data_IF_018735012511
#
_entry.id   IF_018735012511
#
_cell.length_a   1.000
_cell.length_b   1.000
_cell.length_c   1.000
_cell.angle_alpha   90.00
_cell.angle_beta   90.00
_cell.angle_gamma   90.00
#
_symmetry.space_group_name_H-M   'P 1'
#
loop_
_entity.id
_entity.type
_entity.pdbx_description
1 polymer ?
#
# COMPACT_ATOMS: atom_id res chain seq x y z
N UNK A 1 5.59 17.13 -45.02
CA UNK A 1 5.25 18.20 -43.37
C UNK A 1 6.74 18.12 -42.49
N UNK A 2 7.33 19.11 -42.19
CA UNK A 2 8.41 19.62 -41.47
C UNK A 2 8.20 18.87 -40.54
N UNK A 3 8.83 17.50 -39.90
CA UNK A 3 8.38 17.30 -38.11
C UNK A 3 8.94 18.60 -37.74
N UNK A 4 7.77 18.57 -36.52
CA UNK A 4 8.09 19.44 -35.51
C UNK A 4 9.19 18.91 -34.78
N UNK A 5 10.19 19.40 -34.50
CA UNK A 5 11.90 19.27 -33.85
C UNK A 5 11.12 19.81 -32.47
N UNK A 6 11.23 18.16 -31.46
CA UNK A 6 11.29 17.79 -30.54
C UNK A 6 12.16 19.14 -29.70
N UNK A 7 11.77 19.60 -28.63
CA UNK A 7 12.43 20.48 -27.84
C UNK A 7 13.16 19.85 -26.93
N UNK A 8 14.57 20.21 -26.01
CA UNK A 8 15.26 19.95 -25.35
C UNK A 8 14.73 20.64 -24.26
N UNK A 9 13.87 18.98 -23.04
CA UNK A 9 13.11 19.50 -22.12
C UNK A 9 13.91 19.01 -20.96
N UNK A 10 13.75 20.03 -19.99
CA UNK A 10 14.49 19.81 -19.00
C UNK A 10 14.02 18.71 -18.19
N UNK A 11 15.17 18.23 -17.69
CA UNK A 11 15.03 16.40 -16.98
C UNK A 11 14.10 16.44 -15.41
N UNK A 12 14.13 17.61 -14.70
CA UNK A 12 13.94 18.59 -13.46
C UNK A 12 12.23 18.31 -13.74
N UNK A 13 11.53 18.53 -14.75
CA UNK A 13 10.44 18.62 -15.12
C UNK A 13 10.00 17.26 -15.05
N UNK A 14 10.56 16.03 -15.51
CA UNK A 14 10.28 14.53 -15.15
C UNK A 14 10.56 14.10 -13.95
N UNK A 15 11.82 14.16 -13.25
CA UNK A 15 12.45 13.34 -12.33
C UNK A 15 12.86 14.88 -10.82
N UNK A 16 12.20 15.78 -11.04
CA UNK A 16 11.87 16.47 -9.55
C UNK A 16 10.74 16.16 -9.30
N UNK A 17 10.78 16.62 -7.98
CA UNK A 17 9.48 16.25 -6.85
C UNK A 17 8.39 16.77 -7.68
N UNK A 18 7.08 15.76 -7.73
CA UNK A 18 5.74 16.67 -8.07
C UNK A 18 5.17 17.29 -6.89
N UNK A 19 4.34 18.15 -7.77
CA UNK A 19 3.79 19.69 -7.09
C UNK A 19 2.83 18.70 -5.80
N UNK A 20 2.23 17.71 -6.48
CA UNK A 20 1.40 16.92 -5.48
C UNK A 20 1.31 15.57 -5.62
N UNK A 21 1.64 14.67 -4.99
CA UNK A 21 1.43 12.86 -4.72
C UNK A 21 1.03 12.55 -3.98
N UNK A 22 0.52 10.97 -3.92
CA UNK A 22 0.66 10.13 -3.15
C UNK A 22 -0.97 10.50 -2.01
N UNK A 23 -1.90 11.07 -3.05
CA UNK A 23 -3.44 11.76 -2.65
C UNK A 23 -3.60 10.35 -2.02
N UNK A 24 -4.42 9.97 -0.53
CA UNK A 24 -5.08 9.68 -0.08
C UNK A 24 -6.98 10.06 0.50
N UNK A 25 -7.78 9.61 0.18
CA UNK A 25 -8.95 9.85 0.95
C UNK A 25 -8.80 8.79 2.14
N UNK A 26 -9.49 9.76 3.52
CA UNK A 26 -9.48 9.51 4.64
C UNK A 26 -10.84 8.23 4.72
N UNK A 27 -10.52 7.48 5.60
CA UNK A 27 -11.59 6.24 5.77
C UNK A 27 -12.83 6.59 5.43
N UNK A 28 -13.34 8.15 6.72
CA UNK A 28 -15.01 8.26 6.46
C UNK A 28 -15.32 9.72 5.13
N UNK A 29 -13.95 9.34 4.23
CA UNK A 29 -14.38 10.41 3.32
C UNK A 29 -14.82 12.08 3.05
N UNK A 30 -13.84 11.96 4.28
CA UNK A 30 -14.32 13.69 5.00
C UNK A 30 -13.08 14.23 4.38
N UNK A 31 -11.74 13.83 4.44
CA UNK A 31 -10.57 14.58 4.25
C UNK A 31 -9.87 13.67 3.38
N UNK A 32 -9.09 14.46 2.64
CA UNK A 32 -8.10 14.47 1.65
C UNK A 32 -6.94 14.23 2.12
N UNK A 33 -5.67 13.48 2.43
CA UNK A 33 -4.38 13.58 2.43
C UNK A 33 -3.34 13.90 1.33
N UNK A 34 -1.87 14.24 1.17
CA UNK A 34 -1.05 14.20 0.15
C UNK A 34 0.13 14.51 0.18
N UNK A 35 0.75 14.39 -0.45
CA UNK A 35 2.38 14.79 -0.12
C UNK A 35 2.47 16.15 -0.76
N UNK A 36 3.24 17.03 -0.31
CA UNK A 36 3.53 18.41 -0.74
C UNK A 36 4.41 18.94 -0.31
N UNK A 37 5.38 19.79 -0.73
CA UNK A 37 6.74 20.46 -0.14
C UNK A 37 6.11 21.50 0.87
N UNK A 38 7.15 21.28 1.95
CA UNK A 38 6.93 22.15 2.56
C UNK A 38 8.08 22.25 3.22
N UNK A 39 8.65 23.60 3.50
CA UNK A 39 10.16 23.68 3.31
C UNK A 39 11.31 23.03 3.03
N UNK A 40 11.38 22.92 1.72
CA UNK A 40 11.92 21.87 0.37
C UNK A 40 11.69 20.29 0.49
N UNK A 41 10.81 19.97 1.94
CA UNK A 41 10.64 18.31 1.92
C UNK A 41 9.11 17.96 1.53
N UNK A 42 9.33 16.82 0.98
CA UNK A 42 7.49 16.54 0.86
C UNK A 42 7.14 15.90 2.31
N UNK A 43 6.24 16.63 2.18
CA UNK A 43 5.80 16.46 3.90
C UNK A 43 4.36 16.14 3.70
N UNK A 44 3.78 15.65 4.89
CA UNK A 44 2.09 15.24 4.32
C UNK A 44 1.47 16.75 5.14
N UNK A 45 0.33 17.03 3.90
CA UNK A 45 -0.53 17.77 3.94
C UNK A 45 -2.20 17.51 3.75
N UNK A 46 -3.49 18.32 4.38
CA UNK A 46 -4.54 17.79 4.55
C UNK A 46 -5.43 19.14 4.35
N UNK A 47 -6.20 18.88 3.52
CA UNK A 47 -7.61 19.56 3.33
C UNK A 47 -8.92 18.75 3.44
N UNK A 48 -9.91 19.62 3.90
CA UNK A 48 -11.25 19.11 3.96
C UNK A 48 -11.94 18.33 2.58
N UNK A 49 -12.43 17.44 2.50
CA UNK A 49 -12.90 16.62 1.21
C UNK A 49 -13.67 18.06 0.17
N UNK A 50 -14.89 18.79 0.49
CA UNK A 50 -15.29 20.19 -0.14
C UNK A 50 -14.32 21.27 -0.47
N UNK A 51 -13.22 21.64 0.18
CA UNK A 51 -12.74 22.55 0.49
C UNK A 51 -11.28 22.41 -0.67
N UNK A 52 -10.85 23.51 -1.48
CA UNK A 52 -10.40 24.07 -2.51
C UNK A 52 -8.75 23.55 -1.98
N UNK A 53 -7.93 22.84 -2.73
CA UNK A 53 -6.51 23.01 -2.41
C UNK A 53 -5.68 24.42 -1.48
N UNK A 54 -6.04 25.10 -1.95
CA UNK A 54 -5.26 26.53 -1.27
C UNK A 54 -5.66 27.10 0.00
N UNK A 55 -6.70 25.72 0.70
CA UNK A 55 -7.13 25.48 2.05
C UNK A 55 -6.34 25.10 2.42
N UNK A 56 -5.27 23.82 1.99
CA UNK A 56 -4.76 22.86 2.35
C UNK A 56 -3.76 23.46 3.38
N UNK A 57 -3.90 22.78 4.77
CA UNK A 57 -2.56 22.94 5.33
C UNK A 57 -1.99 21.75 5.90
N UNK A 58 -0.08 21.97 5.85
CA UNK A 58 0.55 20.87 6.74
C UNK A 58 0.31 20.26 7.38
N UNK A 59 0.52 18.67 8.14
CA UNK A 59 0.58 17.92 9.10
C UNK A 59 1.81 18.18 9.55
N UNK A 60 2.67 18.09 8.88
CA UNK A 60 4.30 17.20 9.28
C UNK A 60 4.99 18.15 8.97
N UNK A 61 6.11 18.42 9.56
CA UNK A 61 7.62 19.60 9.06
C UNK A 61 8.86 19.06 8.94
N UNK A 62 9.00 17.23 8.51
CA UNK A 62 9.82 16.27 8.61
C UNK A 62 10.76 16.92 7.97
N UNK A 63 12.12 17.08 8.53
CA UNK A 63 13.34 17.58 8.00
C UNK A 63 14.00 16.49 6.69
N UNK A 64 13.51 15.32 6.92
CA UNK A 64 14.03 14.44 5.90
C UNK A 64 12.83 13.99 5.22
N UNK A 65 12.93 13.35 4.12
CA UNK A 65 11.79 12.26 3.51
C UNK A 65 11.41 11.11 4.15
N UNK A 66 9.75 11.38 3.80
CA UNK A 66 8.69 10.40 4.43
C UNK A 66 8.84 8.95 3.19
N UNK A 67 8.87 7.91 4.07
CA UNK A 67 8.95 6.73 3.16
C UNK A 67 7.48 6.32 2.64
N UNK A 68 6.35 7.20 3.47
CA UNK A 68 5.33 6.38 2.88
C UNK A 68 4.09 7.27 4.50
N UNK A 69 2.92 7.53 3.75
CA UNK A 69 2.12 7.03 5.07
C UNK A 69 0.37 6.64 4.66
N UNK A 70 -0.21 6.46 5.54
CA UNK A 70 -1.64 5.77 5.46
C UNK A 70 -2.57 6.32 6.57
N UNK A 71 -3.75 6.36 6.58
CA UNK A 71 -4.87 6.48 7.55
C UNK A 71 -5.29 5.25 8.51
N UNK A 72 -5.41 5.41 10.12
CA UNK A 72 -5.98 4.73 10.35
C UNK A 72 -8.17 4.45 10.47
N UNK A 73 -8.13 3.03 10.20
CA UNK A 73 -9.39 2.47 9.45
C UNK A 73 -10.58 4.09 10.55
N UNK A 74 -10.11 4.02 11.78
CA UNK A 74 -11.50 4.94 11.97
C UNK A 74 -10.98 6.69 11.92
N UNK A 75 -9.99 6.69 10.93
CA UNK A 75 -9.65 7.74 10.54
C UNK A 75 -9.20 9.00 11.52
N UNK A 76 -8.88 8.87 13.09
CA UNK A 76 -8.37 9.56 13.76
C UNK A 76 -6.83 9.47 13.57
N UNK A 77 -5.79 8.74 13.48
CA UNK A 77 -4.49 9.14 13.15
C UNK A 77 -3.98 9.16 11.54
N UNK A 78 -2.93 9.64 11.02
CA UNK A 78 -2.11 9.39 9.99
C UNK A 78 -1.18 8.61 10.64
N UNK A 79 -0.70 7.72 10.01
CA UNK A 79 0.73 6.89 10.14
C UNK A 79 1.54 7.50 9.24
N UNK A 80 2.99 7.28 9.48
CA UNK A 80 3.95 7.62 8.62
C UNK A 80 5.17 7.03 9.21
N UNK A 81 6.11 6.75 8.14
CA UNK A 81 7.69 6.25 8.68
C UNK A 81 8.61 7.37 8.16
N UNK A 82 9.69 7.05 9.07
CA UNK A 82 10.84 7.87 8.57
C UNK A 82 11.78 7.76 9.41
N UNK A 83 13.20 7.72 9.07
CA UNK A 83 14.81 7.71 9.49
C UNK A 83 15.00 9.03 10.60
N UNK A 84 15.91 9.12 11.21
CA UNK A 84 16.47 10.26 11.33
C UNK A 84 18.08 10.31 10.76
N UNK A 85 18.14 11.59 10.20
CA UNK A 85 19.57 12.04 9.92
C UNK A 85 19.66 11.04 8.55
N UNK A 86 18.96 10.18 8.08
CA UNK A 86 19.62 8.99 6.64
C UNK A 86 20.57 7.38 7.58
N UNK A 87 20.38 7.48 9.00
CA UNK A 87 20.80 6.45 9.54
C UNK A 87 20.03 5.25 9.37
N UNK A 88 18.99 5.01 8.22
CA UNK A 88 18.01 3.60 8.17
C UNK A 88 17.35 3.57 9.08
N UNK A 89 17.67 4.07 10.40
CA UNK A 89 17.14 3.44 11.90
C UNK A 89 15.52 3.74 11.47
N UNK A 90 14.64 3.22 10.84
CA UNK A 90 13.02 3.53 10.58
C UNK A 90 12.42 3.69 12.01
N UNK A 91 11.63 4.30 12.34
CA UNK A 91 10.74 4.99 13.26
C UNK A 91 9.26 4.99 13.04
N UNK A 92 8.23 4.90 13.61
CA UNK A 92 6.89 4.87 13.36
C UNK A 92 6.61 5.97 14.45
N UNK A 93 5.73 7.20 13.56
CA UNK A 93 4.98 8.29 13.56
C UNK A 93 3.57 8.21 13.87
N UNK A 94 3.17 8.70 14.69
CA UNK A 94 1.60 9.61 14.52
C UNK A 94 1.27 10.62 14.11
N UNK A 95 0.13 11.27 13.57
CA UNK A 95 -0.61 12.54 13.57
C UNK A 95 -1.97 12.68 13.78
N UNK A 96 -2.29 13.47 14.81
CA UNK A 96 -3.95 13.51 14.56
C UNK A 96 -4.22 15.12 13.45
N UNK A 97 -4.91 14.12 12.42
CA UNK A 97 -5.56 15.23 11.30
C UNK A 97 -6.95 16.54 12.81
N UNK A 98 -6.79 16.16 13.54
CA UNK A 98 -8.01 17.04 14.84
C UNK A 98 -7.56 17.38 15.68
N UNK A 99 -6.35 17.44 15.89
CA UNK A 99 -5.39 18.66 16.97
C UNK A 99 -5.45 20.12 16.46
N UNK A 100 -6.06 20.51 17.16
CA UNK A 100 -6.41 21.89 17.67
C UNK A 100 -4.93 22.56 17.72
N UNK A 101 -4.50 23.04 16.63
CA UNK A 101 -3.71 24.15 17.09
C UNK A 101 -3.26 25.64 16.78
N UNK A 102 -2.53 26.03 18.04
CA UNK A 102 -2.74 28.06 17.67
C UNK A 102 -1.80 28.01 15.76
N UNK A 103 -2.40 29.25 15.73
CA UNK A 103 -1.60 29.66 14.15
C UNK A 103 -0.89 29.80 13.94
N UNK A 104 0.07 29.01 13.00
CA UNK A 104 0.86 29.00 12.23
C UNK A 104 1.83 27.33 13.17
N UNK A 105 1.65 27.05 13.90
CA UNK A 105 1.74 25.55 14.70
C UNK A 105 1.34 24.56 13.73
N UNK A 106 1.92 23.12 13.95
CA UNK A 106 1.70 21.98 13.11
C UNK A 106 1.45 21.74 14.31
N UNK A 107 0.49 20.08 14.05
CA UNK A 107 -0.21 19.15 14.93
C UNK A 107 1.33 18.53 15.63
N UNK A 108 1.36 17.75 17.36
CA UNK A 108 2.18 16.70 17.57
C UNK A 108 2.14 16.19 16.76
N UNK A 109 3.78 15.31 16.02
CA UNK A 109 4.03 14.16 15.43
C UNK A 109 4.74 13.10 16.50
N UNK A 110 3.85 12.48 16.82
CA UNK A 110 4.39 11.21 18.02
C UNK A 110 5.11 10.55 17.67
N UNK A 111 6.66 9.72 18.08
CA UNK A 111 6.81 8.56 17.55
C UNK A 111 6.65 7.99 18.94
N UNK A 112 5.69 6.52 18.20
CA UNK A 112 5.59 5.23 18.81
C UNK A 112 6.59 3.89 19.20
N UNK A 113 7.91 4.44 18.30
CA UNK A 113 8.75 3.75 18.48
C UNK A 113 9.94 4.23 18.97
N UNK A 114 9.69 5.33 20.23
CA UNK A 114 11.09 5.98 20.55
C UNK A 114 12.47 5.42 21.43
N UNK A 115 12.73 4.52 20.62
CA UNK A 115 14.09 3.62 20.79
C UNK A 115 15.30 4.72 19.89
N UNK A 116 16.60 4.07 20.60
CA UNK A 116 17.65 4.52 19.96
C UNK A 116 18.22 3.38 19.06
N UNK A 117 18.72 3.80 17.97
CA UNK A 117 19.31 2.63 16.89
C UNK A 117 18.72 1.49 16.73
N UNK A 118 17.27 1.67 16.26
CA UNK A 118 16.47 0.60 15.97
C UNK A 118 15.65 1.28 14.43
N UNK A 119 15.67 -0.32 14.27
CA UNK A 119 14.44 0.00 12.89
C UNK A 119 13.59 -1.03 13.24
N UNK A 120 11.94 0.09 13.08
CA UNK A 120 10.68 -1.03 13.27
C UNK A 120 10.10 -1.10 11.46
N UNK A 121 9.23 -2.19 11.74
CA UNK A 121 8.97 -2.08 10.78
C UNK A 121 7.03 -2.72 10.87
N UNK A 122 6.29 -2.29 10.58
CA UNK A 122 4.89 -2.48 10.45
C UNK A 122 4.61 -3.98 9.46
N UNK A 123 3.91 -4.66 10.21
CA UNK A 123 3.54 -6.29 9.31
C UNK A 123 1.87 -6.15 9.01
N UNK A 124 1.28 -5.37 10.24
CA UNK A 124 -0.06 -5.24 9.66
C UNK A 124 -0.88 -4.54 10.71
N UNK A 125 -1.84 -4.23 10.17
CA UNK A 125 -3.11 -3.32 10.89
C UNK A 125 -4.24 -3.98 11.29
N UNK A 126 -4.77 -3.94 12.32
CA UNK A 126 -6.11 -4.27 12.95
C UNK A 126 -7.15 -3.87 11.87
N UNK A 127 -7.85 -4.41 11.47
CA UNK A 127 -9.20 -4.56 10.93
C UNK A 127 -10.44 -4.23 12.02
N UNK A 128 -10.18 -4.91 13.13
CA UNK A 128 -11.35 -5.06 14.61
C UNK A 128 -11.20 -4.36 15.20
N UNK A 129 -9.58 -3.33 15.32
CA UNK A 129 -9.37 -2.49 16.28
C UNK A 129 -8.06 -1.16 15.43
N UNK A 130 -9.18 -0.25 15.22
CA UNK A 130 -8.27 0.50 14.47
C UNK A 130 -7.27 1.21 15.11
N UNK A 131 -6.78 0.90 16.43
CA UNK A 131 -6.38 2.17 17.23
C UNK A 131 -5.18 0.62 17.38
N UNK A 132 -4.75 -0.68 16.52
CA UNK A 132 -3.92 -1.15 16.96
C UNK A 132 -3.17 -1.56 15.23
N UNK A 133 -2.10 -1.93 15.80
CA UNK A 133 -0.74 -2.63 14.61
C UNK A 133 0.33 -3.50 15.28
N UNK A 134 0.15 -4.70 14.13
CA UNK A 134 1.53 -5.64 14.75
C UNK A 134 2.42 -4.51 13.78
N UNK A 135 3.75 -4.98 14.68
CA UNK A 135 4.96 -4.23 14.32
C UNK A 135 6.07 -5.17 14.57
N UNK A 136 7.40 -4.70 14.13
CA UNK A 136 8.56 -5.21 14.42
C UNK A 136 9.66 -4.55 14.83
N UNK A 137 10.30 -4.70 16.20
CA UNK A 137 11.15 -3.98 16.69
C UNK A 137 13.03 -5.03 16.64
N UNK A 138 13.74 -4.14 16.16
CA UNK A 138 15.07 -5.28 16.21
C UNK A 138 15.90 -4.33 17.76
N UNK A 139 15.19 -4.23 18.47
CA UNK A 139 15.81 -2.95 20.02
C UNK A 139 16.23 -4.25 20.73
N UNK A 140 16.20 -5.89 20.63
CA UNK A 140 16.93 -6.53 21.79
C UNK A 140 17.90 -7.51 20.94
N UNK A 141 17.69 -7.31 19.39
CA UNK A 141 18.36 -8.01 18.71
C UNK A 141 18.78 -7.29 17.11
N UNK A 142 19.90 -6.52 16.84
CA UNK A 142 19.83 -5.55 15.88
C UNK A 142 19.80 -6.35 14.41
N UNK A 143 19.94 -8.15 14.66
CA UNK A 143 19.95 -8.94 13.78
C UNK A 143 18.22 -8.89 12.92
N UNK A 144 17.35 -9.20 14.14
CA UNK A 144 15.94 -9.93 14.02
C UNK A 144 15.13 -8.66 15.03
N UNK A 145 13.82 -8.84 14.38
CA UNK A 145 12.74 -7.85 15.26
C UNK A 145 12.34 -8.85 15.83
N UNK A 146 11.77 -8.26 16.85
CA UNK A 146 10.53 -9.08 17.61
C UNK A 146 9.32 -8.21 17.36
N UNK A 147 8.06 -8.68 17.48
CA UNK A 147 6.64 -8.93 17.52
C UNK A 147 6.27 -8.15 18.28
N UNK A 148 5.86 -7.09 18.25
CA UNK A 148 4.49 -6.85 19.05
C UNK A 148 3.49 -6.23 18.69
N UNK A 149 2.87 -5.85 19.26
CA UNK A 149 1.11 -5.21 18.85
C UNK A 149 1.54 -4.03 19.96
N UNK A 150 1.22 -2.95 19.02
CA UNK A 150 1.74 -1.48 19.04
C UNK A 150 -0.33 -0.80 19.12
N UNK A 151 0.17 -0.12 20.34
CA UNK A 151 -1.57 0.84 20.61
C UNK A 151 -1.30 1.94 20.07
N UNK A 152 -1.88 2.41 19.47
CA UNK A 152 -1.61 4.00 18.66
C UNK A 152 -1.55 4.85 19.87
N UNK A 153 -2.76 5.06 20.24
CA UNK A 153 -3.54 6.02 21.08
C UNK A 153 -2.57 6.47 22.22
N UNK A 154 -1.65 5.30 23.07
CA UNK A 154 -1.18 5.28 23.82
C UNK A 154 0.33 5.17 23.82
N UNK A 155 1.01 4.42 22.46
CA UNK A 155 2.10 3.92 22.29
C UNK A 155 2.44 2.77 23.13
N UNK A 156 1.69 2.24 23.32
CA UNK A 156 1.86 1.13 24.46
C UNK A 156 2.39 -0.28 23.93
N UNK A 157 3.60 -1.28 24.04
CA UNK A 157 4.11 -2.20 23.30
C UNK A 157 3.86 -3.62 23.96
N UNK A 158 2.91 -4.39 23.34
CA UNK A 158 2.87 -5.65 24.07
C UNK A 158 3.39 -6.64 23.38
N UNK A 159 4.44 -7.29 24.08
CA UNK A 159 5.27 -8.00 23.09
C UNK A 159 4.37 -9.27 22.88
N UNK A 160 4.18 -9.66 21.48
CA UNK A 160 3.78 -10.96 20.96
C UNK A 160 4.98 -12.07 20.91
N UNK A 161 5.54 -12.03 20.15
CA UNK A 161 6.45 -13.02 19.86
C UNK A 161 8.46 -12.21 20.22
N UNK A 162 8.77 -12.97 20.77
CA UNK A 162 10.74 -12.99 20.87
C UNK A 162 11.12 -13.72 19.55
N UNK A 163 11.64 -13.08 18.82
CA UNK A 163 12.19 -13.38 17.55
C UNK A 163 14.06 -14.09 17.97
N UNK A 164 13.74 -15.80 17.93
CA UNK A 164 15.13 -16.42 18.10
C UNK A 164 15.39 -17.04 17.12
N UNK A 165 14.39 -17.51 16.30
CA UNK A 165 14.34 -18.18 15.04
C UNK A 165 14.80 -18.10 13.97
N UNK A 166 14.95 -16.46 13.62
CA UNK A 166 15.64 -15.84 12.26
C UNK A 166 14.14 -15.66 11.75
N UNK A 167 13.48 -15.58 12.08
CA UNK A 167 11.93 -15.15 11.37
C UNK A 167 12.02 -13.37 10.51
N UNK A 168 11.82 -13.73 9.56
CA UNK A 168 11.94 -12.61 8.72
C UNK A 168 10.76 -11.58 8.70
N UNK A 169 9.84 -12.35 8.52
CA UNK A 169 8.42 -11.69 8.37
C UNK A 169 7.04 -12.73 9.18
N UNK A 170 6.15 -11.84 9.27
CA UNK A 170 4.41 -12.13 9.98
C UNK A 170 3.65 -12.07 9.39
N UNK A 171 2.90 -13.54 9.17
CA UNK A 171 1.57 -13.31 8.77
C UNK A 171 0.08 -13.62 9.39
N UNK A 172 -1.20 -12.90 9.53
CA UNK A 172 -2.22 -12.64 9.97
C UNK A 172 -3.56 -12.80 9.22
N UNK A 173 -4.10 -13.54 9.94
CA UNK A 173 -5.34 -13.93 9.22
C UNK A 173 -6.37 -12.44 9.30
N UNK A 174 -7.62 -12.60 8.78
CA UNK A 174 -8.59 -11.58 9.11
C UNK A 174 -9.39 -10.87 10.43
N UNK A 175 -8.67 -11.73 11.18
CA UNK A 175 -8.73 -11.97 12.67
C UNK A 175 -8.02 -11.68 13.30
N UNK A 176 -7.03 -11.19 13.26
CA UNK A 176 -5.32 -10.62 13.69
C UNK A 176 -5.05 -11.71 14.37
N UNK A 177 -5.52 -12.91 14.29
CA UNK A 177 -4.59 -13.88 14.80
C UNK A 177 -2.96 -14.16 13.95
N UNK A 178 -2.15 -14.36 14.41
CA UNK A 178 -0.70 -14.50 14.25
C UNK A 178 -0.70 -15.90 13.14
N UNK A 179 -0.47 -16.31 11.62
CA UNK A 179 -1.15 -17.65 11.65
C UNK A 179 0.26 -18.36 11.10
N UNK A 180 1.47 -17.21 10.62
CA UNK A 180 2.49 -18.01 9.83
C UNK A 180 3.71 -16.84 9.68
N UNK A 181 4.32 -17.97 9.96
CA UNK A 181 6.35 -16.99 10.33
C UNK A 181 6.81 -17.31 8.92
N UNK A 182 7.79 -16.83 8.27
CA UNK A 182 8.72 -16.23 7.32
C UNK A 182 9.77 -16.53 8.20
N UNK A 183 11.01 -17.42 7.59
CA UNK A 183 11.98 -18.07 7.68
C UNK A 183 13.19 -18.09 6.77
N UNK A 184 14.26 -17.46 6.50
CA UNK A 184 14.86 -17.33 5.50
C UNK A 184 16.17 -17.95 6.30
N UNK A 185 17.04 -19.08 5.73
CA UNK A 185 18.49 -19.70 6.09
C UNK A 185 19.02 -18.83 5.65
N UNK A 186 20.33 -19.39 5.81
CA UNK A 186 22.04 -18.94 5.22
C UNK A 186 22.00 -18.92 3.76
N UNK A 187 21.26 -20.01 3.11
CA UNK A 187 21.11 -20.08 1.25
C UNK A 187 20.28 -19.01 0.85
N UNK A 188 19.48 -18.49 1.61
CA UNK A 188 18.48 -17.87 1.31
C UNK A 188 17.04 -19.02 0.47
N UNK A 189 16.97 -19.61 1.17
CA UNK A 189 16.22 -20.57 0.88
C UNK A 189 14.89 -20.03 2.06
N UNK A 190 13.46 -20.02 1.99
CA UNK A 190 12.54 -19.25 2.80
C UNK A 190 11.41 -20.43 3.18
N UNK A 191 11.30 -20.47 4.16
CA UNK A 191 10.26 -21.02 4.64
C UNK A 191 9.10 -20.80 5.35
N UNK A 192 8.38 -21.37 5.27
CA UNK A 192 6.78 -21.03 5.59
C UNK A 192 6.36 -21.94 6.89
N UNK A 193 5.92 -21.26 7.82
CA UNK A 193 5.72 -21.57 9.46
C UNK A 193 4.80 -21.70 9.78
N UNK A 194 3.29 -22.34 9.35
CA UNK A 194 2.13 -22.11 10.07
C UNK A 194 2.10 -22.94 11.84
N UNK A 195 1.50 -22.07 12.67
CA UNK A 195 1.44 -21.96 14.56
C UNK A 195 0.54 -22.85 14.67
N UNK A 196 0.58 -23.97 15.27
CA UNK A 196 -0.20 -24.78 15.88
C UNK A 196 -0.17 -24.52 16.95
N UNK A 197 -1.18 -24.19 17.71
CA UNK A 197 -0.66 -23.69 19.24
C UNK A 197 0.69 -22.80 19.58
N UNK A 198 1.93 -23.53 20.42
CA UNK A 198 2.80 -23.51 20.49
C UNK A 198 4.25 -23.71 19.22
N UNK A 199 3.49 -24.48 18.93
CA UNK A 199 4.37 -25.35 17.84
C UNK A 199 4.29 -24.57 16.10
N UNK A 200 5.53 -24.48 15.49
CA UNK A 200 6.04 -23.78 14.20
C UNK A 200 6.41 -25.07 13.42
N UNK A 201 5.04 -25.21 12.14
CA UNK A 201 5.31 -26.74 11.58
C UNK A 201 5.45 -25.68 10.18
N UNK A 202 6.43 -26.42 9.29
CA UNK A 202 6.95 -25.94 8.06
C UNK A 202 5.60 -26.17 7.43
N UNK A 203 5.51 -25.81 5.86
CA UNK A 203 3.89 -25.75 5.64
C UNK A 203 4.32 -25.66 3.95
N UNK A 204 5.40 -24.42 4.04
CA UNK A 204 6.03 -24.52 2.23
C UNK A 204 7.33 -24.59 2.22
N UNK A 205 7.93 -24.57 1.43
CA UNK A 205 9.11 -23.89 1.64
C UNK A 205 9.23 -23.75 -0.34
N UNK A 206 10.52 -22.67 -0.15
CA UNK A 206 11.18 -21.92 -1.53
C UNK A 206 12.74 -21.75 -1.38
N UNK A 207 13.26 -22.58 -2.89
CA UNK A 207 14.35 -22.07 -2.69
C UNK A 207 14.83 -20.51 -3.21
N UNK A 208 16.20 -20.19 -2.96
CA UNK A 208 16.61 -18.87 -3.46
C UNK A 208 16.28 -18.17 -4.82
N UNK A 209 16.12 -18.97 -5.46
CA UNK A 209 15.47 -18.55 -7.08
C UNK A 209 13.95 -18.95 -7.43
N UNK A 210 13.41 -19.45 -6.68
CA UNK A 210 12.06 -19.54 -6.24
C UNK A 210 11.30 -18.07 -5.56
N UNK A 211 9.84 -17.86 -5.78
CA UNK A 211 8.84 -17.32 -5.20
C UNK A 211 7.85 -17.65 -4.30
N UNK A 212 7.61 -17.10 -3.42
CA UNK A 212 6.02 -17.22 -2.95
C UNK A 212 5.54 -16.21 -1.56
N UNK A 213 4.72 -15.93 -1.52
CA UNK A 213 3.97 -15.07 -0.77
C UNK A 213 2.44 -15.15 -0.44
N UNK A 214 2.15 -15.31 0.47
CA UNK A 214 0.74 -14.96 1.35
C UNK A 214 0.28 -13.58 0.55
N UNK A 215 -1.23 -13.75 -0.26
CA UNK A 215 -1.57 -12.73 -0.61
C UNK A 215 -3.37 -12.31 -0.03
N UNK A 216 -3.26 -13.28 1.42
CA UNK A 216 -4.35 -12.78 1.95
C UNK A 216 -5.19 -14.23 2.47
N UNK A 217 -6.08 -14.20 3.43
CA UNK A 217 -6.19 -15.63 3.80
C UNK A 217 -8.20 -15.59 3.01
N UNK A 218 -8.40 -16.81 3.25
CA UNK A 218 -10.34 -16.64 2.59
C UNK A 218 -11.13 -15.82 3.79
N UNK A 219 -12.39 -16.39 3.45
CA UNK A 219 -13.39 -15.56 4.39
C UNK A 219 -13.62 -16.38 5.28
N UNK A 220 -13.67 -17.96 5.82
CA UNK A 220 -13.36 -18.27 7.42
C UNK A 220 -12.08 -18.36 7.66
N UNK A 221 -10.90 -18.12 7.47
CA UNK A 221 -9.43 -18.15 7.51
C UNK A 221 -8.69 -19.44 7.80
N UNK A 222 -9.29 -20.31 6.87
CA UNK A 222 -9.33 -21.76 7.15
C UNK A 222 -7.87 -21.99 5.80
N UNK A 223 -7.81 -21.12 5.14
CA UNK A 223 -7.21 -21.45 3.74
C UNK A 223 -6.23 -19.65 3.53
N UNK A 224 -5.34 -19.74 2.65
CA UNK A 224 -5.03 -18.54 2.33
C UNK A 224 -4.58 -18.63 0.81
N UNK A 225 -4.61 -17.81 -0.10
CA UNK A 225 -4.26 -16.93 -1.26
C UNK A 225 -2.81 -17.55 -1.25
N UNK A 226 -1.81 -18.20 -1.53
CA UNK A 226 -0.42 -18.39 -2.18
C UNK A 226 0.19 -17.75 -3.88
N UNK A 227 0.48 -17.16 -4.15
CA UNK A 227 1.52 -16.78 -5.22
C UNK A 227 2.48 -16.98 -5.07
N UNK A 228 3.01 -18.28 -6.24
CA UNK A 228 4.56 -18.48 -6.49
C UNK A 228 4.61 -19.32 -7.29
N UNK A 229 5.92 -19.72 -7.66
CA UNK A 229 6.73 -20.03 -9.51
C UNK A 229 7.22 -21.46 -8.76
N UNK A 230 7.22 -21.85 -7.83
CA UNK A 230 7.83 -23.11 -7.17
C UNK A 230 7.82 -24.13 -8.10
N UNK A 231 8.98 -24.59 -8.40
CA UNK A 231 8.86 -26.22 -9.37
C UNK A 231 9.27 -25.61 -10.93
N UNK A 232 8.37 -26.34 -11.40
CA UNK A 232 7.94 -26.38 -12.92
C UNK A 232 7.63 -25.13 -13.47
N UNK A 233 6.93 -24.32 -12.82
CA UNK A 233 6.40 -22.88 -12.79
C UNK A 233 7.40 -21.69 -13.63
N UNK A 234 7.39 -21.27 -14.98
CA UNK A 234 7.67 -20.49 -15.40
C UNK A 234 7.45 -19.09 -14.86
N UNK A 235 6.22 -18.90 -14.75
CA UNK A 235 5.67 -17.69 -13.84
C UNK A 235 4.84 -18.33 -12.90
N UNK A 236 4.80 -17.03 -11.71
CA UNK A 236 3.91 -16.75 -10.99
C UNK A 236 2.33 -16.90 -10.92
N UNK A 237 2.25 -18.14 -10.16
CA UNK A 237 0.60 -18.56 -10.24
C UNK A 237 -0.03 -18.48 -9.03
N UNK A 238 -1.16 -18.01 -9.30
CA UNK A 238 -2.33 -18.22 -7.92
C UNK A 238 -2.68 -19.35 -7.48
N UNK A 239 -3.02 -20.08 -6.09
CA UNK A 239 -2.90 -20.62 -5.48
C UNK A 239 -4.15 -20.38 -4.17
N UNK A 240 -4.94 -21.68 -3.73
CA UNK A 240 -5.40 -21.57 -2.43
C UNK A 240 -4.83 -23.17 -2.09
N UNK A 241 -3.97 -22.07 -0.79
CA UNK A 241 -3.31 -23.19 0.04
C UNK A 241 -4.05 -24.13 1.56
N UNK A 242 -4.17 -24.92 1.58
CA UNK A 242 -4.67 -25.11 3.13
C UNK A 242 -3.48 -25.80 3.87
N UNK A 243 -3.30 -25.05 5.60
CA UNK A 243 -2.36 -25.11 5.80
C UNK A 243 -2.15 -26.15 7.05
N UNK A 244 -3.18 -27.10 6.72
CA UNK A 244 -3.38 -27.98 7.86
C UNK A 244 -2.73 -29.65 7.12
N UNK A 245 -3.20 -29.71 5.33
CA UNK A 245 -3.06 -30.53 4.21
C UNK A 245 -1.81 -30.11 3.47
N UNK A 246 -1.37 -29.16 3.82
CA UNK A 246 -0.41 -28.06 2.54
C UNK A 246 -1.09 -28.62 1.24
N UNK A 247 -2.21 -28.74 1.17
CA UNK A 247 -3.00 -29.15 -0.45
C UNK A 247 -3.22 -27.36 -1.18
N UNK A 248 -2.58 -27.64 -2.08
CA UNK A 248 -2.52 -26.73 -2.96
C UNK A 248 -3.38 -26.70 -3.99
N UNK A 249 -4.35 -26.15 -4.41
CA UNK A 249 -5.39 -25.78 -5.59
C UNK A 249 -5.67 -24.52 -6.42
N UNK A 250 -5.21 -25.18 -7.70
CA UNK A 250 -4.85 -24.01 -8.32
C UNK A 250 -6.22 -22.73 -8.63
N UNK A 251 -5.93 -21.74 -8.63
CA UNK A 251 -6.72 -20.77 -9.12
C UNK A 251 -6.34 -20.13 -10.21
N UNK A 252 -6.01 -19.16 -10.29
CA UNK A 252 -5.64 -18.83 -11.86
C UNK A 252 -4.24 -18.23 -12.32
N UNK A 253 -3.60 -18.67 -13.50
CA UNK A 253 -2.31 -17.86 -13.49
C UNK A 253 -2.92 -17.05 -15.00
N UNK A 254 -1.84 -16.22 -15.96
CA UNK A 254 -2.11 -15.46 -16.79
C UNK A 254 -2.93 -16.66 -18.28
N UNK A 255 -3.82 -16.46 -18.84
CA UNK A 255 -3.90 -16.99 -19.39
C UNK A 255 -3.36 -17.14 -20.63
N UNK A 256 -3.12 -15.95 -21.26
CA UNK A 256 -2.01 -15.77 -22.49
C UNK A 256 -0.44 -16.44 -22.48
N UNK A 257 -0.12 -16.84 -20.95
CA UNK A 257 1.18 -17.83 -20.48
C UNK A 257 2.41 -16.62 -20.88
N UNK A 258 2.13 -15.68 -20.55
CA UNK A 258 3.36 -14.48 -21.17
C UNK A 258 4.03 -13.37 -19.97
N UNK A 259 3.19 -13.96 -19.21
CA UNK A 259 3.52 -12.89 -17.48
C UNK A 259 3.23 -13.41 -16.48
N UNK A 260 4.05 -12.55 -15.65
CA UNK A 260 3.29 -13.52 -13.90
C UNK A 260 1.97 -13.12 -13.25
N UNK A 261 1.76 -13.43 -12.47
CA UNK A 261 0.58 -13.49 -11.52
C UNK A 261 0.69 -12.41 -11.40
N UNK A 262 0.12 -11.12 -11.60
CA UNK A 262 0.27 -9.39 -10.89
C UNK A 262 -0.49 -9.39 -9.58
N UNK A 263 -1.78 -9.61 -9.51
CA UNK A 263 -2.30 -9.14 -7.91
C UNK A 263 -3.80 -9.42 -7.93
N UNK A 264 -3.56 -9.91 -6.70
CA UNK A 264 -4.81 -10.27 -5.68
C UNK A 264 -5.95 -8.98 -5.52
N UNK A 265 -6.89 -9.03 -5.61
CA UNK A 265 -7.54 -7.78 -4.92
C UNK A 265 -8.61 -8.46 -3.77
N UNK A 266 -8.60 -8.06 -2.34
CA UNK A 266 -9.69 -8.79 -1.71
C UNK A 266 -10.52 -7.79 -1.03
N UNK A 267 -12.13 -7.86 -1.08
CA UNK A 267 -12.98 -7.35 -0.13
C UNK A 267 -12.45 -7.21 1.40
N UNK A 268 -12.22 -6.36 1.71
CA UNK A 268 -11.57 -6.36 3.47
C UNK A 268 -13.60 -6.42 4.09
N UNK A 269 -14.61 -6.45 3.37
CA UNK A 269 -15.73 -6.07 4.07
C UNK A 269 -16.19 -7.63 4.05
N UNK A 270 -16.52 -8.37 2.89
CA UNK A 270 -17.11 -9.58 2.48
C UNK A 270 -15.77 -10.65 2.91
N UNK A 271 -14.28 -10.25 2.44
CA UNK A 271 -13.57 -11.38 2.49
C UNK A 271 -13.61 -11.98 1.00
N UNK A 272 -14.44 -11.54 0.41
CA UNK A 272 -14.18 -11.68 -0.89
C UNK A 272 -13.19 -11.27 -2.45
N UNK A 273 -12.75 -12.09 -3.32
CA UNK A 273 -12.22 -11.64 -4.52
C UNK A 273 -12.68 -10.54 -5.44
N UNK A 274 -12.36 -9.49 -5.19
CA UNK A 274 -12.61 -8.50 -6.05
C UNK A 274 -11.87 -8.92 -7.63
N UNK A 275 -10.93 -8.63 -7.87
CA UNK A 275 -10.36 -8.79 -8.80
C UNK A 275 -8.97 -9.34 -8.93
N UNK A 276 -8.42 -9.80 -9.95
CA UNK A 276 -7.15 -10.63 -10.45
C UNK A 276 -6.88 -9.42 -11.15
N UNK A 277 -5.42 -9.70 -11.46
CA UNK A 277 -4.90 -8.42 -12.59
C UNK A 277 -3.07 -9.23 -13.09
N UNK A 278 -3.38 -8.71 -13.97
CA UNK A 278 -2.13 -8.97 -15.41
C UNK A 278 -1.37 -8.22 -15.46
N UNK A 279 0.19 -8.13 -16.10
CA UNK A 279 0.51 -6.46 -16.48
C UNK A 279 1.53 -7.45 -17.48
N UNK A 280 1.61 -7.04 -19.32
CA UNK A 280 2.08 -7.07 -20.16
C UNK A 280 2.23 -5.60 -20.32
N UNK A 281 1.76 -4.86 -21.35
CA UNK A 281 1.93 -3.77 -21.84
C UNK A 281 1.38 -2.96 -21.37
N UNK A 282 0.20 -3.46 -20.86
CA UNK A 282 -0.66 -2.84 -20.02
C UNK A 282 -1.23 -3.86 -18.89
N UNK A 283 -2.11 -3.17 -17.82
CA UNK A 283 -2.91 -3.85 -16.89
C UNK A 283 -4.68 -4.18 -17.01
N UNK A 284 -3.87 -5.61 -17.46
CA UNK A 284 -5.74 -6.32 -17.38
C UNK A 284 -6.11 -6.64 -15.94
N UNK A 285 -7.69 -6.30 -15.87
CA UNK A 285 -8.16 -6.62 -14.61
C UNK A 285 -9.29 -8.04 -14.68
N UNK A 286 -9.14 -9.15 -14.30
CA UNK A 286 -10.06 -9.90 -14.38
C UNK A 286 -11.04 -9.86 -13.50
N UNK A 287 -11.95 -9.14 -13.36
CA UNK A 287 -13.44 -8.97 -12.26
C UNK A 287 -13.88 -10.22 -11.91
N UNK A 288 -13.80 -10.07 -10.66
CA UNK A 288 -14.65 -11.20 -9.89
C UNK A 288 -16.27 -10.81 -9.17
N UNK A 289 -15.83 -9.29 -8.84
CA UNK A 289 -17.32 -8.45 -8.28
C UNK A 289 -17.66 -7.60 -9.42
N UNK A 290 -18.79 -7.76 -9.82
CA UNK A 290 -19.43 -7.10 -11.07
C UNK A 290 -20.17 -5.39 -10.76
N UNK A 291 -19.97 -4.64 -9.54
CA UNK A 291 -20.33 -3.41 -9.04
C UNK A 291 -19.07 -2.94 -9.05
N UNK A 292 -17.65 -3.65 -8.93
CA UNK A 292 -16.43 -3.03 -9.13
C UNK A 292 -15.93 -2.77 -10.68
N UNK A 293 -16.65 -4.18 -11.55
CA UNK A 293 -16.12 -4.37 -12.88
C UNK A 293 -16.97 -2.87 -13.11
N UNK A 294 -18.15 -3.28 -13.27
CA UNK A 294 -19.31 -1.52 -13.13
C UNK A 294 -18.74 -0.69 -13.27
N UNK A 295 -18.16 -0.09 -12.20
CA UNK A 295 -17.76 1.25 -11.61
C UNK A 295 -16.31 1.39 -12.54
N UNK A 296 -15.35 0.63 -13.18
CA UNK A 296 -14.06 0.35 -14.12
C UNK A 296 -14.65 0.74 -15.25
N UNK A 297 -15.60 0.14 -15.63
CA UNK A 297 -16.16 0.37 -17.06
C UNK A 297 -17.11 1.33 -17.31
N UNK A 298 -17.24 2.20 -16.26
CA UNK A 298 -17.76 3.54 -16.14
C UNK A 298 -16.50 4.34 -16.64
N UNK A 299 -15.35 4.15 -15.60
CA UNK A 299 -14.43 5.02 -15.45
C UNK A 299 -14.00 4.97 -16.74
N UNK A 300 -13.39 4.05 -16.89
CA UNK A 300 -13.05 3.89 -18.78
C UNK A 300 -13.50 4.59 -20.03
N UNK A 301 -14.70 4.29 -19.80
CA UNK A 301 -15.47 5.08 -20.78
C UNK A 301 -15.53 6.80 -20.94
N UNK A 302 -15.06 6.96 -19.61
CA UNK A 302 -14.90 8.69 -19.40
C UNK A 302 -13.30 9.24 -19.70
N UNK A 303 -12.45 8.51 -19.82
CA UNK A 303 -11.10 8.28 -20.35
C UNK A 303 -10.54 7.24 -21.16
N UNK A 304 -11.28 7.64 -22.75
CA UNK A 304 -10.68 6.18 -23.85
C UNK A 304 -9.04 6.74 -23.73
N UNK A 305 -8.27 5.55 -23.84
CA UNK A 305 -6.86 5.43 -23.94
C UNK A 305 -6.45 6.14 -22.48
N UNK A 306 -6.65 5.64 -21.80
CA UNK A 306 -5.97 6.22 -20.75
C UNK A 306 -6.22 5.09 -19.62
N UNK A 307 -5.16 4.89 -18.86
CA UNK A 307 -5.25 4.13 -17.62
C UNK A 307 -6.35 4.25 -16.46
N UNK A 308 -6.65 3.61 -15.75
CA UNK A 308 -7.44 4.20 -14.39
C UNK A 308 -7.36 3.09 -13.16
N UNK A 309 -6.55 3.62 -11.75
CA UNK A 309 -6.35 3.07 -11.30
C UNK A 309 -6.99 3.43 -10.01
N UNK A 310 -7.41 2.66 -8.68
CA UNK A 310 -8.18 2.87 -7.88
C UNK A 310 -6.92 2.96 -6.87
N UNK A 311 -6.77 4.13 -6.36
CA UNK A 311 -5.61 4.94 -5.27
C UNK A 311 -6.15 4.46 -4.04
N UNK A 312 -6.84 5.30 -3.60
CA UNK A 312 -7.44 5.13 -1.95
C UNK A 312 -8.81 4.86 -1.80
N UNK A 313 -9.88 4.62 -0.99
CA UNK A 313 -11.44 4.71 -0.89
C UNK A 313 -11.58 4.73 0.58
N UNK A 314 -12.77 4.93 0.37
CA UNK A 314 -13.69 5.10 1.98
C UNK A 314 -14.22 3.40 2.27
N UNK A 315 -14.20 2.93 3.44
CA UNK A 315 -14.15 1.83 3.85
C UNK A 315 -15.10 0.80 3.75
N UNK A 316 -16.60 1.50 2.83
CA UNK A 316 -17.68 1.18 2.50
C UNK A 316 -17.51 0.87 1.03
N UNK A 317 -16.24 1.51 0.42
CA UNK A 317 -16.28 1.71 -1.35
C UNK A 317 -17.20 2.44 -1.90
N UNK A 318 -17.98 3.39 -0.89
CA UNK A 318 -18.85 4.72 -1.63
C UNK A 318 -18.29 5.57 -2.51
N UNK A 319 -16.72 6.33 -1.80
CA UNK A 319 -16.16 6.85 -2.53
C UNK A 319 -14.40 6.54 -2.95
N UNK A 320 -13.76 7.13 -4.36
CA UNK A 320 -12.41 6.60 -4.34
C UNK A 320 -11.84 8.15 -4.74
N UNK A 321 -10.54 7.96 -4.59
CA UNK A 321 -9.52 8.92 -5.42
C UNK A 321 -9.18 7.96 -6.07
N UNK A 322 -9.10 8.24 -7.77
CA UNK A 322 -8.49 7.31 -8.49
C UNK A 322 -7.30 8.26 -9.25
N UNK A 323 -6.50 7.82 -9.81
CA UNK A 323 -5.49 7.96 -10.85
C UNK A 323 -6.00 7.97 -12.14
N UNK A 324 -5.53 8.24 -13.20
CA UNK A 324 -5.95 8.67 -14.84
C UNK A 324 -4.31 9.31 -15.36
N UNK A 325 -3.80 7.82 -15.75
CA UNK A 325 -2.61 8.22 -16.41
C UNK A 325 -2.40 7.42 -18.03
N UNK A 326 -1.56 7.58 -18.76
CA UNK A 326 -1.19 6.97 -19.98
C UNK A 326 0.23 7.77 -20.31
N UNK A 327 0.97 6.63 -22.26
CA UNK A 327 1.83 7.27 -21.91
C UNK A 327 2.27 8.53 -23.01
N UNK A 328 0.53 8.88 -23.05
CA UNK A 328 0.89 10.18 -24.13
C UNK A 328 0.10 11.02 -23.01
N UNK A 329 -0.33 11.21 -21.67
CA UNK A 329 -1.42 11.78 -20.78
C UNK A 329 -0.04 12.01 -19.91
N UNK A 330 -0.45 13.45 -19.05
CA UNK A 330 0.25 13.33 -17.73
C UNK A 330 -0.94 12.62 -16.81
N UNK A 331 -0.47 12.25 -15.63
CA UNK A 331 -1.23 11.80 -14.80
C UNK A 331 -1.97 12.70 -13.95
N UNK A 332 -3.51 12.05 -13.67
CA UNK A 332 -4.32 13.28 -13.12
C UNK A 332 -5.08 12.34 -11.89
N UNK A 333 -5.67 13.00 -11.16
CA UNK A 333 -6.21 12.22 -9.92
C UNK A 333 -7.70 13.26 -10.11
N UNK A 334 -8.60 12.45 -9.62
CA UNK A 334 -9.87 12.13 -9.50
C UNK A 334 -10.37 11.74 -7.98
N UNK A 335 -11.85 12.49 -7.88
CA UNK A 335 -12.88 12.03 -7.05
C UNK A 335 -13.81 11.20 -7.63
N UNK A 336 -14.57 9.98 -7.38
CA UNK A 336 -15.23 8.91 -7.59
C UNK A 336 -16.21 8.95 -6.55
N UNK A 337 -17.47 9.04 -7.04
CA UNK A 337 -19.06 8.79 -5.92
C UNK A 337 -19.46 7.75 -6.49
N UNK A 338 -19.33 6.37 -6.10
CA UNK A 338 -20.26 5.44 -7.19
C UNK A 338 -21.14 5.41 -6.89
N UNK A 339 -22.00 5.81 -6.19
CA UNK A 339 -23.51 5.64 -6.71
C UNK A 339 -24.14 7.09 -7.20
N UNK A 340 -23.78 8.23 -7.35
CA UNK A 340 -23.72 9.56 -7.70
C UNK A 340 -23.20 9.11 -9.52
N UNK A 341 -21.94 8.79 -9.24
CA UNK A 341 -21.25 8.31 -10.55
C UNK A 341 -20.68 9.94 -10.99
N UNK A 342 -20.62 10.75 -9.78
CA UNK A 342 -19.78 12.31 -9.98
C UNK A 342 -18.67 11.96 -9.66
N UNK A 343 -17.75 12.66 -11.07
CA UNK A 343 -16.46 12.35 -11.34
C UNK A 343 -15.54 14.18 -11.13
N UNK A 344 -14.76 14.48 -10.22
CA UNK A 344 -14.26 15.28 -9.91
C UNK A 344 -12.64 15.67 -9.87
N UNK A 345 -12.43 16.62 -11.25
CA UNK A 345 -10.61 16.59 -10.83
C UNK A 345 -10.49 17.52 -9.56
N UNK A 346 -9.02 16.87 -9.50
CA UNK A 346 -8.96 16.83 -8.10
C UNK A 346 -7.03 17.59 -8.12
N UNK A 347 -6.75 17.46 -8.78
CA UNK A 347 -5.07 17.57 -9.15
C UNK A 347 -4.42 16.85 -10.30
N UNK A 348 -3.23 17.69 -10.60
CA UNK A 348 -2.29 17.19 -11.69
C UNK A 348 -0.83 16.93 -10.81
N UNK A 349 -0.50 15.74 -10.33
CA UNK A 349 1.08 15.47 -10.05
C UNK A 349 2.44 16.57 -10.46
N UNK A 350 1.95 16.58 -11.89
CA UNK A 350 3.03 17.69 -12.62
C UNK A 350 2.70 18.62 -13.77
N UNK A 351 2.39 19.32 -13.68
CA UNK A 351 1.47 20.07 -14.06
C UNK A 351 1.90 21.17 -15.18
N UNK A 352 3.51 21.45 -15.01
CA UNK A 352 4.05 21.81 -15.94
C UNK A 352 4.56 20.62 -17.27
N UNK A 353 4.24 19.91 -17.19
CA UNK A 353 4.31 18.71 -18.13
C UNK A 353 3.13 18.34 -18.61
N UNK A 354 1.84 19.30 -18.68
CA UNK A 354 0.87 19.16 -19.65
C UNK A 354 1.09 20.24 -20.77
N UNK A 355 2.24 20.74 -21.01
CA UNK A 355 2.24 21.87 -21.84
C UNK A 355 3.30 20.88 -23.13
N UNK A 356 3.61 19.91 -22.49
CA UNK A 356 4.50 18.48 -23.47
C UNK A 356 3.91 17.66 -23.79
N UNK A 357 2.67 17.18 -23.21
CA UNK A 357 1.71 16.13 -24.17
C UNK A 357 1.67 15.83 -25.53
N UNK A 358 1.88 17.29 -26.25
CA UNK A 358 2.19 17.00 -27.28
C UNK A 358 3.10 15.97 -28.33
N UNK A 359 4.93 15.94 -27.21
CA UNK A 359 5.72 15.49 -27.03
C UNK A 359 6.03 13.78 -26.83
N UNK A 360 4.72 13.30 -25.87
CA UNK A 360 5.10 12.28 -25.42
C UNK A 360 4.35 11.07 -26.52
N UNK A 361 5.02 10.48 -26.72
CA UNK A 361 5.00 9.09 -27.57
C UNK A 361 4.49 7.82 -27.20
N UNK A 362 3.85 7.01 -27.51
CA UNK A 362 3.12 5.85 -27.35
C UNK A 362 4.54 4.91 -26.82
N UNK A 363 4.85 4.06 -25.92
CA UNK A 363 6.13 2.87 -26.06
C UNK A 363 5.55 1.73 -26.91
#
# INVERSE_FOLDING_TARGET
>A
MQGQKTPVIDRDLFFGNPEISSGQLSPDGKWITFMKEYEGIMNIWLKKFDEPFDKARPLTDSKRPLYGYYWTDDAKYILYVKDKDGDENINIFAVSPYEKVENGKLPESRNLTPFKDIAAQIYATSQKNPDVIMIGINNRDKAWHDLYKLTISTGKLDLMYTNTDRITGYDFDWDDNLRVFYRTDEKGNTSFLYKKGDQLTPIYETSVTEQAYISGWNEDNSKFYLITNKGDLNFQTLYMMDPNTQKLTFIESDPNKKVDFGSLKLDRNTRKIISTSYTADKTEYHWKNKAWEANYNFLKSKFPGREVDFQSSTLDYSKFLISVSGDRYVSEAYFFDTKTKNLIFQYTPRPKLKKLEQYLAPM
#
